data_IF_534977672258
#
_entry.id   IF_534977672258
#
_cell.length_a   1.000
_cell.length_b   1.000
_cell.length_c   1.000
_cell.angle_alpha   90.00
_cell.angle_beta   90.00
_cell.angle_gamma   90.00
#
_symmetry.space_group_name_H-M   'P 1'
#
loop_
_entity.id
_entity.type
_entity.pdbx_description
1 polymer ?
#
# COMPACT_ATOMS: atom_id res chain seq x y z
N UNK A 1 5.98 31.51 -28.44
CA UNK A 1 7.20 30.77 -29.21
C UNK A 1 7.90 29.99 -28.09
N UNK A 2 7.60 28.95 -27.29
CA UNK A 2 8.68 28.21 -26.23
C UNK A 2 7.87 26.65 -26.71
N UNK A 3 7.03 26.32 -27.09
CA UNK A 3 6.59 24.74 -27.50
C UNK A 3 7.74 24.03 -27.99
N UNK A 4 8.62 24.51 -29.48
CA UNK A 4 9.53 23.96 -29.83
C UNK A 4 10.76 22.92 -29.29
N UNK A 5 11.34 22.84 -27.79
CA UNK A 5 11.90 21.67 -27.61
C UNK A 5 11.41 20.88 -26.76
N UNK A 6 10.12 20.70 -26.64
CA UNK A 6 9.76 19.42 -26.35
C UNK A 6 9.28 18.11 -27.29
N UNK A 7 9.01 18.89 -28.90
CA UNK A 7 8.77 17.78 -29.65
C UNK A 7 9.54 16.88 -30.18
N UNK A 8 11.09 18.06 -30.00
CA UNK A 8 12.07 17.26 -30.55
C UNK A 8 13.00 16.36 -29.47
N UNK A 9 12.92 16.52 -28.15
CA UNK A 9 13.26 15.34 -27.58
C UNK A 9 12.11 14.00 -27.16
N UNK A 10 10.94 14.08 -27.70
CA UNK A 10 10.02 13.19 -27.42
C UNK A 10 10.15 12.33 -29.08
N UNK A 11 10.67 13.28 -29.75
CA UNK A 11 10.58 12.13 -31.05
C UNK A 11 12.95 11.43 -31.24
N UNK A 12 13.73 12.15 -30.41
CA UNK A 12 15.04 11.36 -30.21
C UNK A 12 14.59 10.11 -29.13
N UNK A 13 13.76 10.36 -28.16
CA UNK A 13 13.19 9.22 -27.52
C UNK A 13 12.62 7.71 -27.93
N UNK A 14 11.60 8.27 -28.98
CA UNK A 14 11.36 6.96 -30.26
C UNK A 14 12.04 6.51 -31.17
N UNK A 15 13.11 7.10 -31.40
CA UNK A 15 14.36 7.02 -32.20
C UNK A 15 15.03 6.20 -31.58
N UNK A 16 15.34 6.14 -30.89
CA UNK A 16 16.23 5.37 -29.53
C UNK A 16 15.72 3.89 -29.08
N UNK A 17 14.43 4.11 -28.94
CA UNK A 17 13.53 2.90 -28.65
C UNK A 17 13.62 1.59 -30.07
N UNK A 18 13.57 1.98 -31.01
CA UNK A 18 13.53 1.79 -32.33
C UNK A 18 14.64 1.05 -32.26
N UNK A 19 15.96 1.38 -32.26
CA UNK A 19 17.55 1.29 -32.39
C UNK A 19 18.07 0.07 -31.62
N UNK A 20 17.31 -0.13 -30.19
CA UNK A 20 18.25 -1.18 -29.38
C UNK A 20 17.25 -2.27 -28.73
N UNK A 21 16.06 -2.12 -29.66
CA UNK A 21 15.17 -3.57 -29.41
C UNK A 21 15.56 -4.23 -30.07
N UNK A 22 16.52 -5.12 -29.28
CA UNK A 22 16.78 -6.18 -29.99
C UNK A 22 15.59 -7.66 -29.80
N UNK A 23 15.24 -7.75 -31.08
CA UNK A 23 14.29 -8.86 -31.19
C UNK A 23 15.39 -10.11 -31.31
N UNK A 24 15.21 -11.07 -30.05
CA UNK A 24 15.67 -12.30 -29.55
C UNK A 24 14.48 -13.58 -30.50
N UNK A 25 15.11 -14.29 -31.59
CA UNK A 25 14.38 -15.23 -32.32
C UNK A 25 14.27 -16.01 -31.30
N UNK A 26 12.91 -16.70 -31.05
CA UNK A 26 12.90 -17.98 -30.37
C UNK A 26 14.01 -18.92 -30.85
N UNK A 27 14.82 -19.65 -30.12
CA UNK A 27 15.38 -20.44 -30.16
C UNK A 27 14.64 -21.60 -30.14
N UNK A 28 14.49 -22.32 -31.26
CA UNK A 28 14.17 -23.84 -31.76
C UNK A 28 14.90 -24.64 -30.73
N UNK A 29 13.94 -25.10 -29.99
CA UNK A 29 14.33 -26.56 -29.23
C UNK A 29 14.57 -27.57 -29.37
N UNK A 30 15.37 -28.26 -29.81
CA UNK A 30 15.92 -29.29 -29.93
C UNK A 30 15.63 -30.39 -28.93
N UNK A 31 14.39 -31.13 -29.33
CA UNK A 31 14.19 -32.05 -28.18
C UNK A 31 15.34 -33.14 -28.39
N UNK A 32 16.28 -33.32 -27.65
CA UNK A 32 17.43 -34.72 -28.23
C UNK A 32 16.54 -35.59 -27.18
N UNK A 33 16.06 -36.98 -27.74
CA UNK A 33 15.35 -37.81 -26.96
C UNK A 33 16.79 -38.60 -26.25
N UNK A 34 16.29 -38.95 -25.08
CA UNK A 34 17.17 -39.30 -24.14
C UNK A 34 17.63 -41.19 -24.64
N UNK A 35 18.80 -41.41 -24.41
CA UNK A 35 19.01 -42.73 -24.88
C UNK A 35 18.47 -43.86 -23.69
N UNK A 36 17.85 -44.75 -24.04
CA UNK A 36 17.20 -45.57 -24.00
C UNK A 36 17.98 -47.07 -23.14
N UNK A 37 18.38 -46.47 -22.04
CA UNK A 37 19.45 -47.26 -20.98
C UNK A 37 17.87 -48.68 -20.79
N UNK A 38 19.23 -50.06 -21.22
CA UNK A 38 18.49 -51.33 -21.23
C UNK A 38 18.48 -51.62 -19.89
N UNK A 39 17.77 -52.16 -19.22
CA UNK A 39 17.40 -52.63 -17.47
C UNK A 39 18.38 -53.53 -17.45
N UNK A 40 19.88 -53.53 -16.64
CA UNK A 40 20.35 -54.56 -15.79
C UNK A 40 19.59 -55.95 -15.66
N UNK A 41 19.89 -56.67 -16.73
CA UNK A 41 19.82 -58.22 -16.11
C UNK A 41 20.84 -58.83 -14.88
N UNK A 42 20.37 -58.86 -14.58
CA UNK A 42 20.96 -60.09 -13.05
C UNK A 42 20.06 -60.55 -12.34
N UNK A 43 19.82 -61.70 -13.28
CA UNK A 43 19.03 -62.60 -12.72
C UNK A 43 19.93 -63.43 -11.97
N UNK A 44 19.79 -63.39 -10.48
CA UNK A 44 19.86 -64.48 -9.64
C UNK A 44 18.42 -64.51 -8.44
N UNK A 45 17.17 -65.09 -8.93
CA UNK A 45 16.26 -64.91 -8.22
C UNK A 45 16.31 -66.09 -6.71
N UNK A 46 16.88 -65.06 -5.82
CA UNK A 46 16.65 -65.98 -4.78
C UNK A 46 15.15 -65.59 -4.25
N UNK A 47 14.47 -66.66 -4.26
CA UNK A 47 12.25 -65.97 -4.17
C UNK A 47 12.52 -65.69 -3.37
N UNK A 48 11.83 -64.49 -3.02
CA UNK A 48 11.66 -63.43 -2.12
C UNK A 48 10.87 -64.24 -1.24
N UNK A 49 11.31 -63.80 0.55
CA UNK A 49 10.33 -64.73 1.60
C UNK A 49 8.68 -63.89 1.69
N UNK A 50 8.85 -62.88 0.47
CA UNK A 50 6.92 -62.78 0.65
C UNK A 50 6.29 -62.76 -0.81
N UNK A 51 6.90 -63.89 -1.29
CA UNK A 51 5.98 -64.33 -2.86
C UNK A 51 4.50 -65.08 -2.86
N UNK A 52 4.26 -65.70 -1.02
CA UNK A 52 3.29 -66.58 -0.90
C UNK A 52 2.42 -65.70 -0.42
N UNK A 53 0.88 -66.07 -0.49
CA UNK A 53 0.02 -65.42 0.36
C UNK A 53 -1.13 -64.89 -0.91
N UNK A 54 -2.03 -63.94 -0.37
CA UNK A 54 -2.80 -63.45 -0.93
C UNK A 54 -2.25 -61.72 -1.55
N UNK A 55 -2.93 -60.84 -1.46
CA UNK A 55 -2.33 -59.86 -2.82
C UNK A 55 -2.14 -58.47 -0.73
N UNK A 56 -2.75 -58.14 0.09
CA UNK A 56 -3.11 -58.15 1.55
C UNK A 56 -1.66 -58.60 2.14
N UNK A 57 -1.42 -59.68 2.32
CA UNK A 57 -0.35 -60.63 3.16
C UNK A 57 1.23 -59.96 2.38
N UNK A 58 0.73 -60.18 1.39
CA UNK A 58 2.14 -59.54 0.36
C UNK A 58 2.80 -58.56 0.31
N UNK A 59 1.86 -56.96 0.70
CA UNK A 59 1.72 -55.57 0.59
C UNK A 59 2.28 -55.46 2.37
N UNK A 60 1.97 -56.30 3.18
CA UNK A 60 2.27 -56.50 4.59
C UNK A 60 3.60 -56.70 4.79
N UNK A 61 3.77 -58.25 4.80
CA UNK A 61 5.15 -58.46 4.13
C UNK A 61 6.03 -58.07 3.38
N UNK A 62 6.04 -57.27 2.86
CA UNK A 62 6.82 -56.41 1.82
C UNK A 62 7.04 -55.03 2.57
N UNK A 63 5.96 -54.68 3.01
CA UNK A 63 6.40 -53.05 3.99
C UNK A 63 6.92 -53.34 5.57
N UNK A 64 6.44 -54.48 6.00
CA UNK A 64 7.67 -55.02 7.19
C UNK A 64 8.82 -55.42 6.78
N UNK A 65 9.23 -55.74 5.89
CA UNK A 65 10.28 -56.59 5.14
C UNK A 65 11.19 -55.06 5.16
N UNK A 66 10.58 -53.83 4.49
CA UNK A 66 11.32 -53.08 4.08
C UNK A 66 11.92 -52.45 5.56
N UNK A 67 11.19 -52.14 6.43
CA UNK A 67 11.29 -51.49 7.90
C UNK A 67 12.28 -52.52 8.65
N UNK A 68 12.01 -53.70 8.73
CA UNK A 68 12.77 -54.60 9.22
C UNK A 68 14.79 -54.44 8.47
N UNK A 69 14.34 -53.95 7.79
CA UNK A 69 15.82 -53.95 6.62
C UNK A 69 16.56 -52.70 6.51
N UNK A 70 15.68 -51.86 6.74
CA UNK A 70 15.99 -50.26 6.77
C UNK A 70 15.69 -49.85 5.63
N UNK A 71 15.09 -50.98 4.35
CA UNK A 71 15.17 -50.89 2.71
C UNK A 71 14.31 -50.42 2.15
N UNK A 72 13.70 -49.11 1.90
CA UNK A 72 13.09 -48.35 1.32
C UNK A 72 12.99 -48.71 -0.34
N UNK A 73 13.94 -48.91 -0.65
CA UNK A 73 13.36 -49.87 -2.09
C UNK A 73 12.55 -51.48 -1.81
N UNK A 74 12.35 -51.60 -1.26
CA UNK A 74 11.62 -52.79 -0.80
C UNK A 74 10.19 -52.67 -0.72
N UNK A 75 9.95 -51.23 -0.43
CA UNK A 75 8.11 -50.44 -0.79
C UNK A 75 7.89 -50.69 -1.79
N UNK A 76 8.52 -50.48 -3.14
CA UNK A 76 8.43 -50.71 -4.63
C UNK A 76 7.53 -52.02 -4.78
N UNK A 77 7.56 -53.09 -4.24
CA UNK A 77 6.86 -54.31 -4.23
C UNK A 77 5.81 -54.34 -3.55
N UNK A 78 5.09 -53.53 -3.17
CA UNK A 78 3.98 -53.64 -2.23
C UNK A 78 2.89 -52.91 -3.20
N UNK A 79 1.53 -53.78 -3.56
CA UNK A 79 0.59 -53.34 -4.66
C UNK A 79 -0.18 -52.40 -4.33
N UNK A 80 -0.52 -52.26 -3.41
CA UNK A 80 -1.68 -51.55 -2.92
C UNK A 80 -1.21 -50.16 -2.96
N UNK A 81 -1.71 -49.26 -3.43
CA UNK A 81 -0.90 -47.63 -4.04
C UNK A 81 -1.28 -46.93 -2.23
N UNK A 82 -2.01 -47.30 -1.51
CA UNK A 82 -2.02 -46.86 -0.48
C UNK A 82 -1.26 -47.15 0.79
N UNK A 83 -0.68 -48.58 0.59
CA UNK A 83 0.12 -49.15 1.65
C UNK A 83 1.54 -48.71 0.93
N UNK A 84 1.72 -48.80 -0.78
CA UNK A 84 3.13 -48.41 -1.10
C UNK A 84 3.50 -46.87 -0.17
N UNK A 85 2.54 -46.10 -0.44
CA UNK A 85 2.92 -44.47 0.64
C UNK A 85 2.89 -44.24 1.72
N UNK A 86 1.99 -45.59 2.35
CA UNK A 86 2.41 -45.50 3.95
C UNK A 86 3.83 -46.30 4.08
N UNK A 87 4.80 -47.34 3.28
CA UNK A 87 5.35 -47.77 3.75
C UNK A 87 6.93 -46.74 2.92
N UNK A 88 6.65 -45.78 2.17
CA UNK A 88 7.74 -44.88 1.84
C UNK A 88 7.47 -43.91 3.15
N UNK A 89 6.30 -43.45 3.89
CA UNK A 89 5.87 -42.57 4.52
C UNK A 89 6.86 -42.70 6.04
N UNK A 90 7.41 -44.10 6.27
CA UNK A 90 8.31 -44.48 7.10
C UNK A 90 9.65 -44.28 7.40
N UNK A 91 10.07 -44.08 5.96
CA UNK A 91 11.61 -44.06 5.53
C UNK A 91 11.93 -42.33 5.01
N UNK A 92 10.87 -41.42 4.80
CA UNK A 92 10.67 -39.92 4.33
C UNK A 92 10.90 -38.95 5.06
N UNK A 93 11.17 -39.14 6.08
CA UNK A 93 11.27 -38.51 7.40
C UNK A 93 12.52 -37.75 7.37
N UNK A 94 13.81 -38.44 6.90
CA UNK A 94 15.03 -37.46 6.71
C UNK A 94 15.20 -37.72 5.39
N UNK A 95 14.48 -38.18 4.10
CA UNK A 95 15.14 -38.04 2.60
C UNK A 95 13.97 -38.00 1.91
N UNK A 96 14.38 -36.32 0.99
CA UNK A 96 13.42 -36.11 0.54
C UNK A 96 13.18 -36.74 -1.02
N UNK A 97 14.40 -37.69 -0.91
CA UNK A 97 13.99 -38.56 -2.61
C UNK A 97 12.79 -39.73 -1.94
N UNK A 98 12.21 -39.97 -0.81
CA UNK A 98 11.40 -40.87 -1.15
C UNK A 98 10.41 -40.01 -0.52
N UNK A 99 10.25 -38.49 0.00
CA UNK A 99 9.11 -37.76 -0.13
C UNK A 99 8.47 -37.76 -1.48
N UNK A 100 8.95 -37.58 -2.51
CA UNK A 100 8.60 -37.48 -3.76
C UNK A 100 8.00 -38.74 -4.34
N UNK A 101 8.68 -39.85 -4.24
CA UNK A 101 8.07 -41.15 -4.44
C UNK A 101 6.55 -41.59 -3.86
N UNK A 102 6.01 -40.86 -2.48
CA UNK A 102 4.61 -40.91 -2.16
C UNK A 102 3.70 -40.26 -3.27
N UNK A 103 2.69 -40.91 -3.44
CA UNK A 103 1.59 -40.58 -4.69
C UNK A 103 0.62 -39.79 -4.13
N UNK A 104 0.03 -40.25 -2.53
CA UNK A 104 -1.00 -40.00 -2.34
C UNK A 104 -0.51 -38.39 -1.69
N UNK A 105 -1.22 -37.20 -2.62
CA UNK A 105 -0.75 -35.62 -2.37
C UNK A 105 -0.95 -35.22 -1.05
N UNK A 106 -1.81 -35.66 -0.04
CA UNK A 106 -1.85 -35.17 1.21
C UNK A 106 -0.52 -35.64 1.94
N UNK A 107 -0.25 -37.25 2.12
CA UNK A 107 0.96 -37.22 2.62
C UNK A 107 2.04 -37.01 1.99
N UNK A 108 2.38 -36.87 0.77
CA UNK A 108 3.35 -36.09 0.31
C UNK A 108 3.69 -34.69 0.34
N UNK A 109 2.59 -33.63 0.79
CA UNK A 109 2.50 -32.71 0.92
C UNK A 109 2.76 -32.59 2.65
N UNK A 110 2.59 -33.50 3.32
CA UNK A 110 3.22 -33.48 4.90
C UNK A 110 4.64 -33.70 4.96
N UNK A 111 5.06 -34.82 4.41
CA UNK A 111 6.32 -34.85 4.44
C UNK A 111 7.01 -33.84 4.25
N UNK A 112 7.01 -33.46 2.47
CA UNK A 112 7.41 -32.17 2.02
C UNK A 112 7.86 -30.90 3.38
N UNK A 113 6.33 -30.83 3.81
CA UNK A 113 6.56 -29.79 4.83
C UNK A 113 7.44 -29.78 6.21
N UNK A 114 7.11 -31.54 6.47
CA UNK A 114 8.04 -31.79 8.09
C UNK A 114 9.70 -31.51 7.08
N UNK A 115 10.29 -31.81 5.82
CA UNK A 115 11.45 -32.18 5.74
C UNK A 115 12.23 -30.79 5.42
N UNK A 116 11.48 -29.50 4.88
CA UNK A 116 11.10 -27.98 4.58
C UNK A 116 11.61 -27.85 5.88
N UNK A 117 10.92 -27.89 7.42
CA UNK A 117 11.17 -27.35 8.64
C UNK A 117 12.09 -27.63 9.21
N UNK A 118 13.16 -28.69 8.88
CA UNK A 118 14.64 -29.14 9.15
C UNK A 118 15.14 -28.70 8.17
N UNK A 119 15.64 -27.91 7.64
CA UNK A 119 16.41 -26.96 6.53
C UNK A 119 16.86 -25.79 6.97
N UNK A 120 17.97 -25.14 6.37
CA UNK A 120 18.10 -23.78 6.37
C UNK A 120 16.62 -23.13 5.32
N UNK A 121 16.92 -21.90 5.52
CA UNK A 121 15.46 -21.09 5.25
C UNK A 121 15.58 -21.20 3.43
N UNK A 122 16.49 -21.17 2.73
CA UNK A 122 16.62 -21.19 1.48
C UNK A 122 16.19 -22.54 0.80
N UNK A 123 16.80 -24.12 1.20
CA UNK A 123 16.26 -25.10 1.18
C UNK A 123 14.63 -25.52 0.97
N UNK A 124 14.44 -25.12 2.59
CA UNK A 124 13.33 -25.52 3.20
C UNK A 124 12.01 -24.52 1.97
N UNK A 125 12.51 -23.53 1.30
CA UNK A 125 11.36 -22.62 0.41
C UNK A 125 12.11 -23.34 -1.20
N UNK A 126 12.57 -24.17 -1.27
CA UNK A 126 13.10 -25.13 -2.66
C UNK A 126 11.82 -26.44 -2.42
N UNK A 127 12.16 -27.00 -1.12
CA UNK A 127 11.00 -27.95 -0.68
C UNK A 127 9.46 -28.05 -0.67
N UNK A 128 9.09 -26.50 -0.50
CA UNK A 128 8.24 -26.07 -0.60
C UNK A 128 7.47 -25.83 -1.79
N UNK A 129 7.97 -25.23 -2.80
CA UNK A 129 7.81 -25.33 -4.26
C UNK A 129 7.82 -26.27 -5.06
N UNK A 130 8.08 -27.89 -4.29
CA UNK A 130 7.56 -29.06 -4.88
C UNK A 130 6.23 -29.77 -4.70
N UNK A 131 5.29 -28.57 -3.24
CA UNK A 131 4.19 -29.04 -3.34
C UNK A 131 3.02 -28.21 -4.41
N UNK A 132 2.50 -29.14 -4.86
CA UNK A 132 1.31 -28.95 -6.56
C UNK A 132 0.39 -28.24 -6.01
N UNK A 133 -0.38 -28.65 -4.59
CA UNK A 133 -1.58 -27.83 -4.02
C UNK A 133 -1.13 -26.54 -3.60
N UNK A 134 -1.77 -24.80 -4.43
CA UNK A 134 -0.96 -23.91 -4.29
C UNK A 134 -1.19 -24.04 -2.82
N UNK A 135 -2.62 -23.59 -2.19
CA UNK A 135 -2.63 -23.63 -0.93
C UNK A 135 -2.23 -24.34 0.17
N UNK A 136 -1.69 -25.21 0.17
CA UNK A 136 -0.75 -26.49 0.91
C UNK A 136 0.60 -25.85 1.01
N UNK A 137 1.17 -25.41 -0.47
CA UNK A 137 2.36 -24.67 -0.55
C UNK A 137 2.24 -23.22 -0.36
N UNK A 138 1.72 -22.54 0.14
CA UNK A 138 1.61 -21.20 0.72
C UNK A 138 1.60 -21.51 2.15
N UNK A 139 0.78 -22.39 2.59
CA UNK A 139 0.80 -22.85 3.75
C UNK A 139 2.24 -22.94 4.43
N UNK A 140 2.99 -24.36 3.73
CA UNK A 140 4.28 -24.75 3.56
C UNK A 140 5.26 -23.83 4.10
N UNK A 141 4.96 -22.37 2.85
CA UNK A 141 6.39 -21.52 2.79
C UNK A 141 6.17 -20.37 4.78
N UNK A 142 4.76 -20.44 4.87
CA UNK A 142 4.28 -19.72 6.07
C UNK A 142 4.89 -20.12 7.03
N UNK A 143 4.96 -21.46 7.39
CA UNK A 143 5.91 -22.10 8.50
C UNK A 143 7.74 -22.37 8.26
N UNK A 144 7.83 -22.10 7.61
CA UNK A 144 9.52 -22.53 6.61
C UNK A 144 10.18 -21.01 6.66
N UNK A 145 9.41 -19.79 6.06
CA UNK A 145 10.17 -18.84 5.67
C UNK A 145 9.47 -17.62 6.68
N UNK A 146 10.80 -17.09 7.05
CA UNK A 146 10.82 -15.70 8.10
C UNK A 146 9.97 -15.02 7.46
N UNK A 147 8.75 -14.34 8.47
CA UNK A 147 7.65 -13.59 7.78
C UNK A 147 8.26 -12.80 6.64
N UNK A 148 9.71 -12.07 7.47
CA UNK A 148 10.10 -10.53 6.94
C UNK A 148 10.32 -11.03 5.45
N UNK A 149 11.07 -12.52 4.92
CA UNK A 149 11.02 -12.76 3.46
C UNK A 149 10.44 -12.62 2.92
N UNK A 150 8.89 -12.77 3.43
CA UNK A 150 7.44 -12.33 2.22
C UNK A 150 7.32 -11.11 2.08
N UNK A 151 7.85 -10.31 3.03
CA UNK A 151 7.21 -8.31 2.28
C UNK A 151 8.45 -8.12 1.08
N UNK A 152 7.44 -7.31 0.06
CA UNK A 152 8.20 -7.74 -1.38
C UNK A 152 8.82 -6.61 -1.29
N UNK A 153 9.03 -5.25 -0.82
CA UNK A 153 8.89 -4.01 -0.85
C UNK A 153 10.49 -3.86 0.28
N UNK A 154 11.29 -3.82 -0.31
CA UNK A 154 12.90 -3.63 0.13
C UNK A 154 13.05 -2.91 1.61
N UNK A 155 12.12 -1.73 1.88
CA UNK A 155 12.48 -1.14 2.81
C UNK A 155 11.69 -1.96 3.98
N UNK A 156 10.47 -1.65 3.95
CA UNK A 156 9.69 -2.50 4.82
C UNK A 156 10.21 -3.97 4.98
N UNK A 157 10.83 -5.05 4.06
CA UNK A 157 11.75 -5.94 4.06
C UNK A 157 12.72 -5.83 5.22
N UNK A 158 13.25 -4.74 4.92
CA UNK A 158 15.06 -4.28 5.96
C UNK A 158 14.19 -4.15 7.32
N UNK A 159 13.18 -2.67 7.76
CA UNK A 159 12.30 -2.97 8.75
C UNK A 159 12.13 -3.85 9.56
N UNK A 160 11.40 -5.11 8.61
CA UNK A 160 10.90 -6.40 9.52
C UNK A 160 12.08 -7.03 10.26
N UNK A 161 13.16 -7.01 8.76
CA UNK A 161 14.03 -7.97 9.50
C UNK A 161 14.81 -7.13 10.89
N UNK A 162 14.81 -6.11 10.83
CA UNK A 162 15.29 -5.47 11.82
C UNK A 162 14.91 -5.53 13.42
N UNK A 163 13.07 -5.10 12.80
CA UNK A 163 12.61 -5.34 14.46
C UNK A 163 12.45 -7.37 15.14
N UNK A 164 12.83 -7.84 13.95
CA UNK A 164 12.69 -9.36 14.46
C UNK A 164 14.10 -10.00 15.26
N UNK A 165 14.61 -9.19 14.57
CA UNK A 165 16.25 -9.48 15.07
C UNK A 165 16.39 -7.58 16.67
N UNK A 166 15.70 -7.65 16.68
CA UNK A 166 15.87 -6.30 17.44
C UNK A 166 17.58 -5.49 16.89
N UNK A 167 17.61 -5.32 16.06
CA UNK A 167 18.99 -4.77 15.39
C UNK A 167 19.00 -4.02 14.04
N UNK A 168 19.15 -2.48 14.57
CA UNK A 168 18.94 -1.56 13.64
C UNK A 168 20.09 -1.71 12.04
N UNK A 169 21.09 -2.31 12.18
CA UNK A 169 22.03 -2.77 11.28
C UNK A 169 21.53 -3.04 10.24
N UNK A 170 20.64 -3.76 10.21
CA UNK A 170 19.15 -4.60 8.78
C UNK A 170 19.02 -3.09 8.31
N UNK A 171 18.69 -2.21 8.70
CA UNK A 171 17.90 -1.27 8.38
C UNK A 171 18.69 -0.73 6.74
N UNK A 172 17.94 -0.29 5.95
CA UNK A 172 18.41 0.33 4.69
C UNK A 172 17.70 1.39 4.62
N UNK A 173 18.26 2.53 5.06
CA UNK A 173 18.14 4.20 4.79
C UNK A 173 17.18 4.62 6.01
N UNK A 174 17.11 6.17 5.79
CA UNK A 174 16.63 7.32 7.19
C UNK A 174 15.21 6.38 7.64
N UNK A 175 14.04 6.23 6.41
CA UNK A 175 13.04 5.65 7.14
C UNK A 175 12.50 4.41 7.29
N UNK A 176 13.82 3.85 7.29
CA UNK A 176 13.92 2.29 8.09
C UNK A 176 14.41 2.53 9.67
N UNK A 177 15.52 3.43 9.88
CA UNK A 177 15.49 3.89 11.17
C UNK A 177 15.43 4.69 11.40
N UNK A 178 14.49 5.51 11.26
CA UNK A 178 13.08 5.94 11.77
C UNK A 178 11.98 5.29 12.52
N UNK A 179 11.61 4.34 11.66
CA UNK A 179 10.25 3.39 12.20
C UNK A 179 10.85 2.38 12.82
N UNK A 180 12.52 1.90 13.07
CA UNK A 180 12.72 1.50 13.70
C UNK A 180 13.01 1.73 15.27
N UNK A 181 13.20 2.97 15.07
CA UNK A 181 13.77 3.69 16.70
C UNK A 181 11.81 4.16 17.16
N UNK A 182 11.37 4.43 16.54
CA UNK A 182 9.50 4.47 17.26
C UNK A 182 9.18 3.22 17.72
N UNK A 183 9.82 1.75 17.20
CA UNK A 183 8.97 1.05 17.65
C UNK A 183 9.31 0.52 18.68
N UNK A 184 10.95 0.33 18.94
CA UNK A 184 11.94 0.05 20.02
C UNK A 184 12.31 1.04 21.00
N UNK A 185 11.65 2.25 20.42
CA UNK A 185 12.36 3.21 21.65
C UNK A 185 13.87 3.46 21.67
N UNK A 186 14.51 3.00 20.71
CA UNK A 186 15.97 3.48 20.08
C UNK A 186 16.62 4.57 19.89
N UNK A 187 16.68 5.50 20.45
CA UNK A 187 17.20 6.76 20.07
C UNK A 187 18.56 6.46 19.36
N UNK A 188 19.04 5.47 19.40
CA UNK A 188 20.47 4.84 18.62
C UNK A 188 20.29 5.42 16.99
N UNK A 189 19.33 4.52 17.06
CA UNK A 189 19.11 4.01 15.62
C UNK A 189 18.70 6.02 14.43
N UNK A 190 17.77 6.92 15.67
CA UNK A 190 17.91 8.08 14.95
C UNK A 190 19.72 9.04 14.69
N UNK A 191 20.13 8.21 15.15
CA UNK A 191 21.91 8.90 14.97
C UNK A 191 22.47 8.66 13.22
N UNK A 192 21.45 7.15 12.90
CA UNK A 192 22.12 7.11 10.95
C UNK A 192 21.41 7.65 10.62
N UNK A 193 20.29 8.46 10.84
CA UNK A 193 19.49 9.24 9.70
C UNK A 193 20.21 10.01 9.07
N UNK A 194 20.38 10.54 7.94
CA UNK A 194 21.29 10.85 7.04
C UNK A 194 20.88 12.66 7.17
N UNK A 195 19.43 12.57 6.62
CA UNK A 195 19.22 14.30 6.96
C UNK A 195 18.78 14.71 8.59
N UNK A 196 19.61 15.62 8.71
CA UNK A 196 19.28 16.81 10.30
C UNK A 196 18.24 16.79 10.55
N UNK A 197 17.12 17.60 10.08
CA UNK A 197 15.99 17.79 10.26
C UNK A 197 15.12 16.23 10.47
N UNK A 198 15.26 15.25 10.06
CA UNK A 198 14.74 14.02 10.38
C UNK A 198 15.29 13.34 11.19
N UNK A 199 16.59 13.22 11.56
CA UNK A 199 17.46 12.67 12.81
C UNK A 199 16.94 13.55 14.28
N UNK A 200 16.62 14.82 14.14
CA UNK A 200 16.28 15.36 14.92
C UNK A 200 15.23 15.28 15.64
N UNK A 201 14.39 15.07 14.55
CA UNK A 201 12.47 14.86 14.72
C UNK A 201 12.43 13.24 15.15
N UNK A 202 13.31 12.60 14.41
CA UNK A 202 13.19 10.74 15.19
C UNK A 202 13.29 11.01 16.52
N UNK A 203 14.39 11.47 17.42
CA UNK A 203 14.61 11.67 18.74
C UNK A 203 13.84 12.05 19.19
N UNK A 204 12.98 13.42 18.90
CA UNK A 204 11.80 14.01 19.60
C UNK A 204 10.70 12.96 19.79
N UNK A 205 10.15 12.12 18.76
CA UNK A 205 9.15 11.26 18.49
C UNK A 205 9.35 9.97 19.40
N UNK A 206 10.60 9.35 19.33
CA UNK A 206 11.13 8.22 20.88
C UNK A 206 11.08 8.90 22.24
N UNK A 207 11.39 10.29 22.30
CA UNK A 207 11.17 10.62 23.87
C UNK A 207 9.93 11.56 23.79
N UNK A 208 8.97 11.70 22.61
CA UNK A 208 7.86 12.14 22.93
C UNK A 208 7.87 13.35 23.45
N UNK A 209 8.77 14.24 23.08
CA UNK A 209 9.09 15.19 23.14
C UNK A 209 9.26 16.30 22.37
N UNK A 210 8.66 17.42 21.63
CA UNK A 210 8.91 18.22 20.43
C UNK A 210 10.45 19.34 21.01
N UNK A 211 10.42 19.63 22.40
CA UNK A 211 11.62 20.12 23.12
C UNK A 211 13.23 19.51 22.35
N UNK A 212 13.33 18.20 21.97
CA UNK A 212 14.38 17.65 21.98
C UNK A 212 14.57 18.20 20.27
N UNK A 213 14.03 18.73 19.70
CA UNK A 213 14.34 19.88 18.41
C UNK A 213 15.11 21.09 18.46
N UNK A 214 15.39 21.92 19.45
CA UNK A 214 16.01 22.53 20.24
C UNK A 214 17.66 22.20 20.02
N UNK A 215 18.04 20.94 20.15
CA UNK A 215 19.55 20.53 19.71
C UNK A 215 19.74 20.66 18.57
N UNK A 216 18.67 21.16 17.07
CA UNK A 216 19.66 21.03 16.01
C UNK A 216 19.93 22.56 16.05
N UNK A 217 21.40 23.05 15.00
CA UNK A 217 22.00 23.57 15.09
C UNK A 217 21.68 24.90 14.07
N UNK A 218 20.62 24.72 13.09
CA UNK A 218 20.44 25.86 12.54
C UNK A 218 18.83 26.27 12.46
N UNK A 219 18.13 27.31 12.83
CA UNK A 219 16.82 27.56 12.37
C UNK A 219 16.24 27.04 11.89
N UNK A 220 16.33 26.25 10.20
CA UNK A 220 15.41 25.88 9.11
C UNK A 220 15.39 24.41 9.29
N UNK A 221 16.35 24.24 9.99
CA UNK A 221 16.54 22.23 10.44
C UNK A 221 15.68 22.11 11.30
N UNK A 222 15.73 22.89 12.56
CA UNK A 222 14.86 22.82 13.57
C UNK A 222 13.76 23.22 13.37
N UNK A 223 13.56 24.03 12.61
CA UNK A 223 11.65 24.45 12.53
C UNK A 223 11.15 23.18 11.75
N UNK A 224 11.96 22.62 10.47
CA UNK A 224 11.60 21.34 10.06
C UNK A 224 11.37 20.34 10.53
N UNK A 225 12.19 20.13 11.94
CA UNK A 225 12.56 19.20 13.15
C UNK A 225 10.61 19.47 13.67
N UNK A 226 10.86 20.59 14.45
CA UNK A 226 9.79 21.15 15.20
C UNK A 226 8.41 20.58 14.03
N UNK A 227 8.06 20.67 12.87
CA UNK A 227 7.13 20.56 12.19
C UNK A 227 6.90 18.92 11.84
N UNK A 228 7.93 18.25 12.06
CA UNK A 228 7.49 16.46 11.56
C UNK A 228 7.68 16.20 13.21
N UNK A 229 7.94 16.77 14.02
CA UNK A 229 7.68 15.89 15.39
C UNK A 229 6.15 16.60 15.37
N UNK A 230 5.68 17.42 15.93
CA UNK A 230 4.59 17.79 16.00
C UNK A 230 3.56 17.25 15.95
N UNK A 231 3.91 16.97 14.05
CA UNK A 231 3.11 16.27 13.22
C UNK A 231 3.15 14.82 13.53
N UNK A 232 4.12 14.13 14.18
CA UNK A 232 4.38 12.74 13.97
C UNK A 232 3.41 12.39 15.92
N UNK A 233 3.87 13.57 16.89
CA UNK A 233 3.10 13.43 18.12
C UNK A 233 1.80 13.81 18.77
N UNK A 234 1.13 14.75 17.20
CA UNK A 234 -0.21 15.30 17.32
C UNK A 234 0.03 16.58 18.66
N UNK A 235 1.37 16.85 18.68
CA UNK A 235 1.21 17.99 19.43
C UNK A 235 1.09 19.84 18.85
N UNK A 236 0.11 20.20 19.03
CA UNK A 236 0.18 21.41 18.30
C UNK A 236 0.97 22.45 19.15
N UNK A 237 0.83 22.52 20.58
CA UNK A 237 2.00 23.66 21.01
C UNK A 237 3.41 23.23 20.68
N UNK A 238 3.75 22.00 20.63
CA UNK A 238 5.14 21.70 19.49
C UNK A 238 5.55 22.87 19.00
N UNK A 239 4.59 23.09 17.96
CA UNK A 239 5.09 23.88 16.68
C UNK A 239 5.24 25.67 17.34
N UNK A 240 4.92 25.94 18.59
CA UNK A 240 5.52 27.04 19.14
C UNK A 240 6.79 27.02 19.34
N UNK A 241 7.81 25.62 19.22
CA UNK A 241 8.97 25.45 19.39
C UNK A 241 9.56 26.20 17.80
N UNK A 242 9.14 26.84 16.73
CA UNK A 242 9.58 26.78 15.53
C UNK A 242 9.78 28.41 15.63
N UNK A 243 10.47 29.00 14.78
CA UNK A 243 11.02 30.20 14.53
C UNK A 243 9.44 30.71 13.79
N UNK A 244 8.97 32.13 14.57
CA UNK A 244 7.98 33.02 14.12
C UNK A 244 7.95 33.27 12.52
N UNK A 245 7.03 33.16 12.19
CA UNK A 245 6.98 33.62 10.58
C UNK A 245 7.35 32.43 9.91
N UNK A 246 8.38 31.47 10.49
CA UNK A 246 8.22 30.48 9.22
C UNK A 246 7.50 29.70 8.72
N UNK A 247 7.60 29.08 7.64
CA UNK A 247 6.88 28.33 6.61
C UNK A 247 6.67 27.21 7.32
N UNK A 248 7.17 26.35 8.11
CA UNK A 248 7.60 25.39 8.52
C UNK A 248 6.57 24.97 9.87
N UNK A 249 6.93 26.19 10.93
CA UNK A 249 5.79 27.03 11.60
C UNK A 249 4.33 27.04 11.65
N UNK A 250 3.39 27.65 9.74
CA UNK A 250 2.39 28.17 9.70
C UNK A 250 1.96 26.32 9.48
N UNK A 251 2.67 25.86 8.56
CA UNK A 251 2.55 24.48 8.15
C UNK A 251 2.47 23.11 9.25
N UNK A 252 3.58 23.43 10.63
CA UNK A 252 2.65 22.95 11.44
C UNK A 252 1.47 22.78 11.79
N UNK A 253 0.59 23.71 12.46
CA UNK A 253 -0.63 24.54 12.82
C UNK A 253 -1.34 24.25 11.28
N UNK A 254 -1.24 24.14 10.57
CA UNK A 254 -2.51 24.09 9.87
C UNK A 254 -2.40 22.18 9.61
N UNK A 255 -1.45 21.21 9.61
CA UNK A 255 -1.25 19.99 10.19
C UNK A 255 -2.24 19.72 11.42
N UNK A 256 -1.59 20.41 12.40
CA UNK A 256 -2.44 19.61 13.80
C UNK A 256 -3.63 20.74 13.71
N UNK A 257 -4.37 21.57 12.72
CA UNK A 257 -5.93 21.85 12.62
C UNK A 257 -6.58 21.05 12.18
N UNK A 258 -6.08 20.57 11.12
CA UNK A 258 -6.65 19.64 10.16
C UNK A 258 -7.09 17.56 10.83
N UNK A 259 -5.79 17.67 11.57
CA UNK A 259 -5.83 16.06 12.38
C UNK A 259 -6.90 16.66 13.62
N UNK A 260 -6.47 17.46 14.30
CA UNK A 260 -7.85 17.33 15.33
C UNK A 260 -8.97 18.26 14.80
N UNK A 261 -9.52 18.54 13.56
CA UNK A 261 -11.04 19.16 13.33
C UNK A 261 -10.59 20.24 14.08
N UNK A 262 -9.89 21.23 14.35
CA UNK A 262 -10.10 22.43 15.11
C UNK A 262 -9.65 23.17 14.35
N UNK A 263 -9.90 23.85 13.82
CA UNK A 263 -9.74 25.39 12.93
C UNK A 263 -8.82 26.58 14.09
N UNK A 264 -9.24 26.68 15.06
CA UNK A 264 -9.01 27.85 15.67
C UNK A 264 -7.21 27.39 16.19
N UNK A 265 -6.89 26.48 16.06
CA UNK A 265 -5.46 26.27 15.93
C UNK A 265 -4.48 26.83 15.10
N UNK A 266 -5.33 27.21 13.69
CA UNK A 266 -4.62 28.24 12.83
C UNK A 266 -4.35 29.38 13.43
N UNK A 267 -5.15 30.12 14.28
CA UNK A 267 -4.89 31.62 15.19
C UNK A 267 -3.66 31.45 15.97
N UNK A 268 -2.74 30.71 15.54
CA UNK A 268 -1.58 30.50 16.47
C UNK A 268 -0.40 30.48 15.47
N UNK A 269 -0.92 30.94 13.84
CA UNK A 269 -0.13 30.87 12.77
C UNK A 269 0.50 32.38 12.56
N UNK A 270 1.38 32.74 11.97
CA UNK A 270 2.02 33.97 11.76
C UNK A 270 3.04 34.10 10.30
N UNK A 271 3.07 35.37 9.63
CA UNK A 271 2.08 36.41 9.57
C UNK A 271 0.68 36.11 9.46
N UNK A 272 -0.17 37.02 9.54
CA UNK A 272 -1.38 37.10 8.87
C UNK A 272 -1.04 37.19 6.70
N UNK A 273 -0.18 37.55 6.61
CA UNK A 273 -0.02 38.01 5.25
C UNK A 273 1.16 37.29 4.90
N UNK A 274 1.48 36.60 3.75
CA UNK A 274 2.70 36.50 3.15
C UNK A 274 2.59 37.12 1.77
N UNK A 275 3.66 37.81 1.91
CA UNK A 275 4.14 38.52 -0.28
C UNK A 275 4.90 37.23 -1.01
N UNK A 276 3.84 36.65 -1.56
CA UNK A 276 4.06 35.63 -2.63
C UNK A 276 3.53 34.46 -2.81
N UNK A 277 2.35 34.08 -1.89
CA UNK A 277 1.32 32.91 -1.84
C UNK A 277 1.98 31.62 -0.64
N UNK A 278 2.64 32.18 0.26
CA UNK A 278 3.27 31.83 1.27
C UNK A 278 2.19 31.01 2.05
N UNK A 279 2.63 30.21 3.22
CA UNK A 279 2.09 29.85 4.73
C UNK A 279 1.22 30.76 5.67
N UNK A 280 0.26 31.18 5.30
CA UNK A 280 0.17 32.56 6.32
C UNK A 280 -0.77 32.21 7.23
N UNK A 281 -1.20 32.62 8.18
CA UNK A 281 -2.76 32.63 8.98
C UNK A 281 -3.82 32.40 8.08
N UNK A 282 -3.82 33.27 7.24
CA UNK A 282 -4.85 33.49 6.17
C UNK A 282 -4.76 31.75 5.21
N UNK A 283 -3.50 31.19 4.82
CA UNK A 283 -3.72 30.27 4.12
C UNK A 283 -4.16 28.88 4.92
N UNK A 284 -3.59 28.89 6.53
CA UNK A 284 -4.13 27.64 7.23
C UNK A 284 -5.40 27.63 7.46
N UNK A 285 -6.45 29.31 7.22
CA UNK A 285 -8.20 28.87 7.32
C UNK A 285 -8.35 28.18 6.23
N UNK A 286 -8.00 28.84 5.22
CA UNK A 286 -8.46 28.46 3.82
C UNK A 286 -8.01 26.82 3.33
N UNK A 287 -7.15 26.49 4.12
CA UNK A 287 -6.31 24.58 3.74
C UNK A 287 -7.90 24.33 4.88
N UNK A 288 -7.64 24.82 5.92
CA UNK A 288 -8.23 23.54 6.82
C UNK A 288 -9.80 24.12 6.24
N UNK A 289 -10.36 24.85 5.84
CA UNK A 289 -11.62 25.14 5.17
C UNK A 289 -11.89 23.88 4.03
N UNK A 290 -11.27 23.94 3.39
CA UNK A 290 -10.65 23.07 1.73
C UNK A 290 -10.74 21.56 2.61
N UNK A 291 -10.01 21.10 2.86
CA UNK A 291 -9.79 19.71 3.24
C UNK A 291 -10.86 19.04 4.59
N UNK A 292 -11.26 19.98 5.28
CA UNK A 292 -12.73 19.76 6.30
C UNK A 292 -14.40 20.15 5.58
N UNK A 293 -14.12 20.74 4.75
CA UNK A 293 -15.20 21.31 4.52
C UNK A 293 -15.82 22.51 5.68
N UNK A 294 -15.62 22.74 6.19
CA UNK A 294 -15.81 23.98 7.65
C UNK A 294 -15.56 24.94 7.16
N UNK A 295 -16.17 25.71 6.36
CA UNK A 295 -16.29 27.18 6.31
C UNK A 295 -16.40 28.09 7.24
N UNK A 296 -16.79 27.81 8.56
CA UNK A 296 -16.69 28.29 10.31
C UNK A 296 -16.18 29.50 10.44
N UNK A 297 -14.24 28.91 9.81
CA UNK A 297 -13.05 29.81 9.53
C UNK A 297 -13.06 30.56 8.62
N UNK A 298 -13.60 30.71 7.48
CA UNK A 298 -13.57 31.56 6.57
C UNK A 298 -13.57 32.92 6.45
N UNK A 299 -14.29 33.06 7.86
CA UNK A 299 -14.94 34.66 8.31
C UNK A 299 -13.84 35.39 8.74
N UNK A 300 -12.62 34.11 10.07
CA UNK A 300 -11.72 34.44 9.86
C UNK A 300 -9.95 35.19 8.92
N UNK A 301 -10.46 34.70 7.82
CA UNK A 301 -9.59 35.61 7.01
C UNK A 301 -9.82 36.78 6.86
N UNK A 302 -8.95 38.02 6.65
CA UNK A 302 -8.94 39.31 7.34
C UNK A 302 -8.83 39.48 5.56
N UNK A 303 -8.14 38.95 4.49
CA UNK A 303 -8.27 39.87 3.21
C UNK A 303 -9.23 39.05 2.50
N UNK A 304 -10.42 40.21 1.97
CA UNK A 304 -11.31 39.94 1.50
C UNK A 304 -11.52 38.75 0.45
N UNK A 305 -10.07 38.94 -0.78
CA UNK A 305 -10.52 38.03 -1.85
C UNK A 305 -9.75 36.67 -1.87
N UNK A 306 -8.99 36.55 -0.65
CA UNK A 306 -8.83 34.88 -0.03
C UNK A 306 -9.85 34.61 1.12
N UNK A 307 -10.52 35.37 1.35
CA UNK A 307 -11.97 34.97 2.52
C UNK A 307 -13.01 34.55 1.11
N UNK A 308 -13.04 34.89 0.22
CA UNK A 308 -13.94 34.31 -1.22
C UNK A 308 -12.59 33.49 -1.14
N UNK A 309 -11.67 33.61 -1.72
CA UNK A 309 -10.92 32.33 -1.97
C UNK A 309 -10.86 31.06 -0.72
N UNK A 310 -11.14 30.80 0.44
CA UNK A 310 -11.74 29.87 1.02
C UNK A 310 -13.21 29.34 1.21
N UNK A 311 -14.43 29.92 0.63
CA UNK A 311 -15.27 29.47 0.41
C UNK A 311 -15.15 28.59 -1.00
N UNK A 312 -14.62 29.13 -2.07
CA UNK A 312 -14.49 28.42 -3.27
C UNK A 312 -13.85 27.31 -3.06
N UNK A 313 -12.48 27.50 -2.46
CA UNK A 313 -12.09 26.33 -3.01
C UNK A 313 -12.95 25.00 -1.84
N UNK A 314 -13.01 25.68 -0.57
CA UNK A 314 -14.13 24.70 0.14
C UNK A 314 -15.27 24.04 -0.39
N UNK A 315 -15.87 25.02 -1.10
CA UNK A 315 -17.23 24.20 -1.93
C UNK A 315 -16.85 23.16 -3.13
N UNK A 316 -15.86 23.69 -3.81
CA UNK A 316 -14.95 22.97 -5.16
C UNK A 316 -14.30 21.32 -4.56
N UNK A 317 -13.75 21.27 -3.41
CA UNK A 317 -13.27 20.44 -2.90
C UNK A 317 -14.50 19.51 -2.71
N UNK A 318 -14.93 20.17 -1.35
CA UNK A 318 -15.73 18.92 -1.04
C UNK A 318 -17.29 18.67 -1.83
N UNK A 319 -17.22 19.17 -2.61
CA UNK A 319 -18.19 19.00 -3.73
C UNK A 319 -19.65 19.39 -3.05
N UNK A 320 -19.39 20.60 -2.48
CA UNK A 320 -20.68 21.27 -1.60
C UNK A 320 -21.03 22.79 -2.29
N UNK A 321 -21.79 22.48 -3.06
CA UNK A 321 -22.49 24.05 -3.37
C UNK A 321 -22.87 25.53 -2.26
N UNK A 322 -23.09 24.45 -1.33
CA UNK A 322 -24.05 25.40 -0.55
C UNK A 322 -22.94 26.50 0.24
N UNK A 323 -21.84 26.01 0.35
CA UNK A 323 -20.45 26.16 1.38
C UNK A 323 -20.22 27.63 0.90
N UNK A 324 -20.97 28.38 -0.57
CA UNK A 324 -20.85 29.53 -1.57
C UNK A 324 -22.29 30.48 -0.53
N UNK A 325 -23.10 30.03 0.28
CA UNK A 325 -23.85 30.92 0.57
C UNK A 325 -23.49 32.14 1.49
N UNK A 326 -22.62 31.67 2.14
CA UNK A 326 -22.00 33.10 2.99
C UNK A 326 -21.06 34.35 2.46
N UNK A 327 -21.09 33.45 0.82
CA UNK A 327 -20.30 35.15 0.17
C UNK A 327 -21.39 36.43 -0.07
N UNK A 328 -21.41 37.35 1.10
CA UNK A 328 -22.48 38.84 0.77
C UNK A 328 -22.48 39.19 -0.81
N UNK A 329 -21.57 38.99 -1.74
CA UNK A 329 -21.57 39.20 -2.73
C UNK A 329 -22.35 38.39 -4.12
N UNK A 330 -23.58 39.07 -4.72
CA UNK A 330 -24.21 37.76 -5.65
C UNK A 330 -23.10 37.36 -6.75
N UNK A 331 -22.28 38.00 -7.21
CA UNK A 331 -21.48 38.10 -8.37
C UNK A 331 -19.99 36.88 -7.74
N UNK A 332 -19.73 37.23 -6.68
CA UNK A 332 -18.96 36.32 -5.96
C UNK A 332 -19.41 35.11 -5.69
N UNK A 333 -20.65 34.95 -5.18
CA UNK A 333 -21.55 33.72 -5.23
C UNK A 333 -21.51 32.79 -6.25
N UNK A 334 -22.22 33.41 -7.03
CA UNK A 334 -22.30 33.11 -8.92
C UNK A 334 -21.08 32.41 -9.16
N UNK A 335 -20.00 33.12 -9.38
CA UNK A 335 -18.69 32.57 -9.23
C UNK A 335 -18.14 31.40 -8.56
N UNK A 336 -18.24 31.27 -7.67
CA UNK A 336 -18.17 30.43 -6.60
C UNK A 336 -19.54 28.79 -6.46
N UNK A 337 -20.46 29.22 -7.54
CA UNK A 337 -21.44 28.24 -7.60
C UNK A 337 -20.71 27.67 -9.50
N UNK A 338 -20.74 28.59 -9.95
CA UNK A 338 -19.87 27.81 -10.92
C UNK A 338 -18.92 26.97 -11.17
N UNK A 339 -18.02 27.51 -9.69
CA UNK A 339 -16.81 26.81 -10.09
C UNK A 339 -17.13 25.28 -8.98
N UNK A 340 -18.00 25.34 -8.20
CA UNK A 340 -18.29 24.13 -7.65
C UNK A 340 -19.75 23.16 -7.88
N UNK A 341 -19.92 23.90 -9.08
CA UNK A 341 -21.37 22.76 -9.54
C UNK A 341 -20.53 22.45 -11.03
N UNK A 342 -20.07 22.94 -11.79
CA UNK A 342 -19.86 22.85 -13.14
C UNK A 342 -18.64 22.15 -13.52
N UNK A 343 -17.53 23.06 -12.52
CA UNK A 343 -15.95 22.52 -12.83
C UNK A 343 -15.48 21.53 -11.12
N UNK A 344 -16.52 20.92 -10.56
CA UNK A 344 -15.84 19.82 -9.82
C UNK A 344 -15.79 18.92 -10.24
N UNK A 345 -14.50 17.76 -10.15
CA UNK A 345 -14.59 17.05 -10.35
C UNK A 345 -15.52 15.83 -9.88
N UNK A 346 -16.28 14.89 -10.61
CA UNK A 346 -17.77 13.51 -9.89
C UNK A 346 -18.56 14.51 -9.63
N UNK A 347 -18.60 16.01 -9.71
CA UNK A 347 -20.25 16.95 -9.88
C UNK A 347 -20.52 17.17 -8.48
N UNK A 348 -21.59 17.94 -7.75
CA UNK A 348 -21.77 18.22 -6.66
C UNK A 348 -22.51 16.94 -5.99
N UNK A 349 -22.61 17.23 -4.64
CA UNK A 349 -23.37 16.19 -3.54
C UNK A 349 -24.44 15.86 -3.71
N UNK A 350 -25.61 15.59 -4.45
CA UNK A 350 -27.07 15.98 -4.63
C UNK A 350 -27.63 16.28 -3.04
N UNK A 351 -27.09 16.09 -1.83
CA UNK A 351 -27.95 16.23 -0.81
C UNK A 351 -27.39 17.68 -0.06
N UNK A 352 -26.65 17.88 -0.78
CA UNK A 352 -26.05 19.59 -0.60
C UNK A 352 -27.28 20.67 -1.55
N UNK A 353 -27.18 20.03 -2.84
CA UNK A 353 -27.98 20.78 -3.68
C UNK A 353 -29.42 21.93 -3.32
N UNK A 354 -30.08 20.91 -1.93
CA UNK A 354 -30.79 21.88 -1.68
C UNK A 354 -31.04 22.84 -0.88
N UNK A 355 -29.46 23.22 -0.14
CA UNK A 355 -29.15 24.25 0.67
C UNK A 355 -28.55 25.26 -0.51
N UNK A 356 -28.45 24.93 -1.53
CA UNK A 356 -28.23 26.37 -2.79
C UNK A 356 -29.40 27.19 -2.46
N UNK A 357 -29.28 28.13 -2.14
CA UNK A 357 -30.06 29.42 -1.84
C UNK A 357 -30.31 29.97 -3.13
N UNK A 358 -29.83 30.31 -4.07
CA UNK A 358 -30.37 30.92 -5.54
C UNK A 358 -30.75 29.26 -6.64
N UNK A 359 -31.86 29.82 -6.96
CA UNK A 359 -32.71 28.91 -7.78
C UNK A 359 -32.32 28.42 -9.08
N UNK A 360 -31.39 29.69 -9.33
CA UNK A 360 -30.68 28.83 -11.28
C UNK A 360 -29.55 28.03 -10.66
N UNK A 361 -29.26 28.04 -9.88
CA UNK A 361 -27.93 27.50 -9.52
C UNK A 361 -28.22 25.74 -8.42
N UNK A 362 -29.47 26.26 -7.83
CA UNK A 362 -29.86 24.84 -7.12
C UNK A 362 -30.08 24.17 -8.43
N UNK A 363 -31.17 24.34 -9.56
CA UNK A 363 -31.57 23.79 -10.37
C UNK A 363 -29.84 22.75 -11.48
N UNK A 364 -28.89 23.72 -11.91
CA UNK A 364 -27.86 23.97 -12.15
C UNK A 364 -27.44 22.86 -11.46
N UNK A 365 -27.68 22.23 -10.11
CA UNK A 365 -26.69 21.71 -9.03
C UNK A 365 -27.21 19.94 -9.05
N UNK A 366 -28.72 19.76 -8.97
CA UNK A 366 -29.55 18.64 -9.17
C UNK A 366 -29.11 18.23 -10.62
N UNK A 367 -29.10 19.10 -11.67
CA UNK A 367 -28.80 18.97 -13.18
C UNK A 367 -27.63 17.56 -13.32
N UNK A 368 -26.66 18.74 -12.70
CA UNK A 368 -25.55 18.22 -12.51
C UNK A 368 -25.33 17.22 -11.77
N UNK A 369 -25.88 16.50 -10.76
CA UNK A 369 -25.45 15.69 -9.97
C UNK A 369 -26.25 14.79 -10.59
N UNK A 370 -27.40 14.31 -11.32
CA UNK A 370 -27.85 13.60 -12.23
C UNK A 370 -27.47 12.94 -12.93
N UNK A 371 -26.15 14.10 -13.89
CA UNK A 371 -25.44 13.77 -15.07
C UNK A 371 -24.80 12.12 -13.85
N UNK A 372 -24.42 13.05 -13.05
CA UNK A 372 -22.64 12.73 -12.59
C UNK A 372 -23.06 11.13 -11.82
N UNK A 373 -23.96 11.01 -11.46
CA UNK A 373 -24.34 9.68 -9.96
C UNK A 373 -25.34 9.09 -11.21
N UNK A 374 -25.65 9.14 -12.43
CA UNK A 374 -26.25 8.67 -13.21
C UNK A 374 -27.55 8.61 -12.68
N UNK A 375 -28.13 9.14 -12.48
CA UNK A 375 -29.27 9.46 -11.33
C UNK A 375 -30.80 10.35 -11.60
N UNK A 376 -31.09 9.57 -12.49
CA UNK A 376 -32.76 10.81 -13.39
C UNK A 376 -34.01 10.90 -12.03
N UNK A 377 -33.80 10.04 -11.15
CA UNK A 377 -34.40 10.50 -9.80
C UNK A 377 -34.36 11.87 -9.74
N UNK A 378 -33.11 12.33 -9.36
CA UNK A 378 -32.99 13.86 -9.28
C UNK A 378 -33.33 14.59 -10.44
N UNK A 379 -34.13 14.51 -11.52
CA UNK A 379 -33.89 15.93 -12.41
C UNK A 379 -35.82 16.14 -11.73
N UNK A 380 -36.40 15.22 -10.95
CA UNK A 380 -37.96 16.08 -10.26
C UNK A 380 -37.24 17.07 -9.41
N UNK A 381 -36.32 17.12 -8.36
CA UNK A 381 -35.95 18.45 -8.03
C UNK A 381 -35.60 19.92 -8.94
N UNK A 382 -35.33 19.65 -9.94
CA UNK A 382 -35.66 20.45 -10.57
C UNK A 382 -36.48 21.19 -11.28
N UNK A 383 -36.60 23.00 -11.20
CA UNK A 383 -37.64 23.24 -11.63
C UNK A 383 -38.03 22.99 -13.06
N UNK A 384 -39.77 22.89 -12.99
CA UNK A 384 -40.08 22.35 -14.59
C UNK A 384 -40.20 23.56 -15.26
N UNK A 385 -40.01 23.08 -16.64
CA UNK A 385 -39.90 23.77 -17.98
C UNK A 385 -39.05 25.01 -18.06
N UNK A 386 -37.92 24.59 -17.18
CA UNK A 386 -36.26 25.35 -17.43
C UNK A 386 -35.89 24.57 -18.16
N UNK A 387 -34.80 24.87 -18.92
CA UNK A 387 -33.52 24.71 -19.68
C UNK A 387 -33.40 23.51 -19.28
N UNK A 388 -32.64 23.06 -17.60
CA UNK A 388 -31.85 22.51 -17.40
C UNK A 388 -32.63 21.17 -16.69
N UNK A 389 -34.57 21.44 -16.49
CA UNK A 389 -35.52 20.38 -16.35
C UNK A 389 -35.41 19.27 -18.16
N UNK A 390 -35.24 20.15 -19.23
CA UNK A 390 -35.45 19.89 -20.62
C UNK A 390 -34.33 19.00 -20.81
N UNK A 391 -33.07 19.38 -20.27
CA UNK A 391 -31.52 19.10 -20.58
C UNK A 391 -31.64 17.61 -19.60
N UNK A 392 -31.94 17.72 -18.62
CA UNK A 392 -31.80 16.50 -17.37
C UNK A 392 -32.91 15.28 -18.08
N UNK A 393 -33.98 15.41 -18.76
CA UNK A 393 -34.93 14.42 -19.14
C UNK A 393 -34.45 14.09 -20.19
N UNK A 394 -33.96 14.82 -20.89
CA UNK A 394 -33.34 14.54 -22.79
C UNK A 394 -32.28 13.35 -22.41
N UNK A 395 -31.46 13.74 -21.10
CA UNK A 395 -30.27 12.68 -20.78
C UNK A 395 -30.19 11.66 -20.16
N UNK A 396 -31.46 11.55 -20.19
CA UNK A 396 -31.84 10.19 -19.22
C UNK A 396 -33.97 9.36 -20.09
N UNK A 397 -34.31 10.02 -21.36
CA UNK A 397 -34.92 9.38 -21.98
C UNK A 397 -36.61 9.40 -21.36
N UNK A 398 -36.41 10.58 -20.39
CA UNK A 398 -38.09 10.15 -19.54
C UNK A 398 -39.22 11.39 -20.67
#
# INVERSE_FOLDING_TARGET
>A
MRAFPLVILAVLSIALLAAFGCIQKPSEIVVVEPPVVEPPKNNTTVASPCSTGNIVQKDECFSSLAISKSDPELCRNVYSVEKVDSCYSHFAENNLEICKRISNAEQRTGCLTENAKRLNSTESESICNLIDNAESRAECLRQVVPPCRLVLDEMQRSLCIALEKNDYNYCSGDECFSKYAENTSDVNACSLISSPAEKYACIAVVKNDVGECKMAPLSPVQDYCVELSAKRLSNADGCDLATAGSDYRNRCYLDAAVRIGDGSVCARAEPEFSVGGGTSRNWCYMEYASRKGDVSVCPKVLESQNRIGCYYTAAKKNRMPSLCNSLGNEAWMRDCYSGSILYSEGGPVPSDCESVLDSIWKDKCYYKAALSTANSSLCVFITPWTSDSDSCDSAFGN
#
